data_IF_312095441608
#
_entry.id   IF_312095441608
#
_cell.length_a   1.000
_cell.length_b   1.000
_cell.length_c   1.000
_cell.angle_alpha   90.00
_cell.angle_beta   90.00
_cell.angle_gamma   90.00
#
_symmetry.space_group_name_H-M   'P 1'
#
loop_
_entity.id
_entity.type
_entity.pdbx_description
1 polymer ?
#
# COMPACT_ATOMS: atom_id res chain seq x y z
N UNK A 1 3.47 13.71 -22.20
CA UNK A 1 4.13 13.55 -20.62
C UNK A 1 3.14 12.18 -19.92
N UNK A 2 3.72 11.15 -19.67
CA UNK A 2 3.04 9.97 -19.31
C UNK A 2 2.31 10.47 -17.89
N UNK A 3 0.90 10.05 -17.68
CA UNK A 3 0.29 10.35 -16.72
C UNK A 3 0.22 9.36 -15.79
N UNK A 4 1.41 8.66 -15.65
CA UNK A 4 1.97 7.71 -14.48
C UNK A 4 1.78 7.78 -13.24
N UNK A 5 0.74 7.01 -13.06
CA UNK A 5 0.71 7.04 -11.36
C UNK A 5 1.45 5.91 -10.44
N UNK A 6 1.87 6.12 -9.57
CA UNK A 6 2.48 4.63 -8.60
C UNK A 6 1.14 4.68 -7.40
N UNK A 7 0.72 3.80 -7.02
CA UNK A 7 -0.19 3.65 -5.63
C UNK A 7 0.15 2.76 -4.83
N UNK A 8 0.02 2.62 -3.41
CA UNK A 8 0.89 2.01 -2.82
C UNK A 8 0.06 1.85 -1.28
N UNK A 9 0.30 0.11 -0.82
CA UNK A 9 -0.40 0.49 1.04
C UNK A 9 -0.10 -0.62 1.35
N UNK A 10 0.09 -0.37 2.58
CA UNK A 10 0.71 -1.01 3.61
C UNK A 10 -0.26 -2.53 4.70
N UNK A 11 0.46 -3.23 4.96
CA UNK A 11 -0.27 -3.91 5.68
C UNK A 11 0.75 -3.45 7.40
N UNK A 12 0.02 -3.51 8.30
CA UNK A 12 1.48 -3.78 9.68
C UNK A 12 1.09 -4.38 11.01
N UNK A 13 1.84 -4.35 11.63
CA UNK A 13 1.32 -4.69 13.41
C UNK A 13 1.72 -3.79 14.36
N UNK A 14 1.53 -1.85 13.72
CA UNK A 14 1.18 -0.47 14.40
C UNK A 14 0.94 0.60 13.61
N UNK A 15 1.11 1.69 14.42
CA UNK A 15 0.48 2.32 13.38
C UNK A 15 1.54 3.45 13.39
N UNK A 16 2.98 3.08 14.09
CA UNK A 16 4.57 4.39 14.15
C UNK A 16 4.91 4.13 12.74
N UNK A 17 5.87 4.91 12.44
CA UNK A 17 6.86 5.16 11.76
C UNK A 17 7.76 3.42 11.31
N UNK A 18 7.72 3.50 12.71
CA UNK A 18 8.94 2.48 12.79
C UNK A 18 7.98 1.22 13.18
N UNK A 19 7.37 0.69 12.75
CA UNK A 19 6.12 -0.44 13.07
C UNK A 19 6.91 -1.42 12.27
N UNK A 20 6.53 -2.46 12.57
CA UNK A 20 6.78 -4.06 11.69
C UNK A 20 5.21 -3.87 10.23
N UNK A 21 6.32 -3.92 9.48
CA UNK A 21 5.58 -4.20 8.21
C UNK A 21 5.50 -5.65 8.15
N UNK A 22 3.96 -6.18 7.70
CA UNK A 22 3.20 -7.24 6.81
C UNK A 22 3.54 -7.75 5.65
N UNK A 23 2.88 -6.89 4.78
CA UNK A 23 3.08 -6.73 3.22
C UNK A 23 3.37 -5.40 2.93
N UNK A 24 3.28 -5.16 1.05
CA UNK A 24 3.52 -4.16 0.48
C UNK A 24 2.81 -4.25 -0.63
N UNK A 25 1.97 -3.61 -1.25
CA UNK A 25 1.15 -3.61 -2.21
C UNK A 25 1.37 -2.61 -2.95
N UNK A 26 1.38 -2.62 -4.40
CA UNK A 26 1.53 -1.32 -5.17
C UNK A 26 1.46 -1.76 -6.58
N UNK A 27 1.07 -0.90 -7.07
CA UNK A 27 0.78 -0.91 -8.99
C UNK A 27 1.40 0.44 -9.44
N UNK A 28 1.97 0.77 -10.62
CA UNK A 28 2.12 1.43 -11.65
C UNK A 28 1.63 1.65 -12.58
N UNK A 29 0.50 2.50 -12.71
CA UNK A 29 -0.36 2.65 -14.32
C UNK A 29 -0.76 4.37 -14.79
N UNK A 30 -1.28 4.13 -15.90
CA UNK A 30 -1.35 5.60 -16.62
C UNK A 30 -2.17 6.11 -16.36
N UNK A 31 -3.04 6.87 -15.64
CA UNK A 31 -4.20 7.42 -15.17
C UNK A 31 -5.56 7.96 -16.32
N UNK A 32 -4.90 7.91 -17.78
CA UNK A 32 -5.59 7.78 -18.44
C UNK A 32 -5.90 6.94 -19.45
N UNK A 33 -5.87 5.38 -18.94
CA UNK A 33 -5.69 4.22 -19.08
C UNK A 33 -5.75 3.00 -17.83
N UNK A 34 -6.50 3.45 -16.75
CA UNK A 34 -6.18 2.76 -15.53
C UNK A 34 -6.79 1.23 -16.03
N UNK A 35 -6.03 0.30 -15.06
CA UNK A 35 -6.17 -0.99 -15.13
C UNK A 35 -7.97 -1.42 -14.54
N UNK A 36 -8.04 -2.52 -14.85
CA UNK A 36 -9.09 -3.18 -14.17
C UNK A 36 -8.65 -3.94 -12.57
N UNK A 37 -9.39 -4.13 -12.18
CA UNK A 37 -8.85 -4.72 -10.89
C UNK A 37 -8.58 -5.86 -10.75
N UNK A 38 -8.90 -6.97 -11.47
CA UNK A 38 -7.97 -8.00 -11.84
C UNK A 38 -6.73 -8.15 -12.30
N UNK A 39 -6.99 -6.87 -13.36
CA UNK A 39 -5.33 -6.51 -14.02
C UNK A 39 -4.52 -6.08 -12.60
N UNK A 40 -4.87 -5.30 -11.95
CA UNK A 40 -4.11 -4.86 -10.81
C UNK A 40 -3.57 -6.24 -9.70
N UNK A 41 -4.54 -6.98 -9.58
CA UNK A 41 -4.15 -8.39 -8.85
C UNK A 41 -2.78 -9.21 -10.14
N UNK A 42 -3.05 -9.44 -11.39
CA UNK A 42 -1.77 -10.04 -12.00
C UNK A 42 -0.59 -9.14 -12.16
N UNK A 43 -0.85 -8.13 -12.51
CA UNK A 43 0.30 -7.26 -12.71
C UNK A 43 0.98 -6.79 -11.01
N UNK A 44 0.60 -6.15 -10.55
CA UNK A 44 0.61 -5.32 -9.25
C UNK A 44 1.91 -6.50 -8.44
N UNK A 45 2.46 -5.02 -7.61
CA UNK A 45 3.65 -5.38 -6.81
C UNK A 45 2.92 -6.21 -5.10
N UNK A 46 3.57 -6.95 -4.97
CA UNK A 46 2.74 -7.67 -3.77
C UNK A 46 4.05 -8.69 -3.04
N UNK A 47 4.64 -8.22 -1.55
CA UNK A 47 5.43 -8.78 -0.92
C UNK A 47 5.36 -9.33 0.68
N UNK A 48 5.65 -10.10 1.00
CA UNK A 48 5.24 -10.57 2.54
C UNK A 48 6.42 -10.22 3.08
N UNK A 49 6.33 -9.88 4.65
CA UNK A 49 8.32 -9.55 5.16
C UNK A 49 8.12 -10.50 6.34
N UNK A 50 9.47 -11.05 6.47
CA UNK A 50 9.61 -11.72 7.76
C UNK A 50 9.60 -10.76 8.71
N UNK A 51 8.34 -10.98 9.75
CA UNK A 51 8.46 -10.17 11.13
C UNK A 51 9.34 -10.95 12.34
N UNK A 52 9.85 -11.60 12.09
CA UNK A 52 11.19 -11.85 13.44
C UNK A 52 12.70 -11.23 13.07
N UNK A 53 12.78 -10.86 11.66
CA UNK A 53 13.59 -10.19 11.56
C UNK A 53 13.68 -8.84 11.91
N UNK A 54 12.68 -8.16 11.70
CA UNK A 54 12.12 -6.93 11.64
C UNK A 54 12.11 -6.33 13.44
N UNK A 55 11.68 -7.79 14.20
CA UNK A 55 12.01 -7.26 16.02
C UNK A 55 13.39 -7.38 16.31
N UNK A 56 14.10 -8.46 15.92
CA UNK A 56 15.20 -8.64 16.21
C UNK A 56 15.88 -7.20 15.55
N UNK A 57 15.87 -6.21 14.53
CA UNK A 57 16.19 -5.25 14.12
C UNK A 57 15.47 -3.96 15.07
N UNK A 58 14.47 -4.42 15.80
CA UNK A 58 14.12 -3.35 16.36
C UNK A 58 12.66 -2.48 16.10
N UNK A 59 12.25 -2.94 15.09
CA UNK A 59 11.06 -2.12 14.60
C UNK A 59 9.75 -2.94 15.66
N UNK A 60 8.70 -2.04 15.97
CA UNK A 60 8.18 -2.14 16.83
C UNK A 60 6.84 -3.08 16.62
N UNK A 61 6.56 -3.42 17.37
CA UNK A 61 5.01 -4.64 17.40
C UNK A 61 3.49 -3.54 17.92
N UNK A 62 2.79 -3.03 18.01
CA UNK A 62 1.38 -2.49 18.59
C UNK A 62 0.45 -3.41 19.19
N UNK A 63 0.22 -3.61 21.00
CA UNK A 63 -0.54 -4.49 21.14
C UNK A 63 -2.05 -4.32 20.80
N UNK A 64 -2.35 -3.21 20.57
CA UNK A 64 -3.64 -2.70 20.07
C UNK A 64 -4.07 -3.28 18.45
N UNK A 65 -2.71 -3.10 17.82
CA UNK A 65 -2.73 -3.32 16.27
C UNK A 65 -3.11 -5.02 16.14
N UNK A 66 -2.63 -5.78 17.23
CA UNK A 66 -2.29 -7.01 17.19
C UNK A 66 -4.06 -7.62 17.80
N UNK A 67 -4.75 -6.98 18.78
CA UNK A 67 -5.99 -7.51 18.98
C UNK A 67 -6.98 -7.54 18.29
N UNK A 68 -6.63 -5.88 17.06
CA UNK A 68 -7.50 -5.60 15.65
C UNK A 68 -7.27 -6.55 15.27
N UNK A 69 -6.29 -7.03 14.80
CA UNK A 69 -6.45 -8.02 13.63
C UNK A 69 -6.87 -9.55 13.90
N UNK A 70 -6.21 -9.94 15.32
CA UNK A 70 -7.23 -11.07 15.84
C UNK A 70 -8.68 -11.26 15.59
N UNK A 71 -9.69 -9.88 15.74
CA UNK A 71 -10.71 -9.60 14.77
C UNK A 71 -11.35 -9.54 13.88
N UNK A 72 -10.24 -10.20 13.04
CA UNK A 72 -10.45 -9.51 11.44
C UNK A 72 -10.76 -10.94 10.82
N UNK A 73 -11.41 -11.35 10.06
CA UNK A 73 -11.75 -12.85 9.23
C UNK A 73 -10.84 -13.50 8.84
N UNK A 74 -10.39 -14.44 8.62
CA UNK A 74 -9.28 -15.66 8.19
C UNK A 74 -8.83 -15.75 7.26
N UNK A 75 -9.90 -15.25 6.51
CA UNK A 75 -8.91 -14.55 5.13
C UNK A 75 -7.64 -13.44 5.25
N UNK A 76 -8.30 -12.42 5.96
CA UNK A 76 -7.18 -11.58 6.28
C UNK A 76 -6.28 -11.84 7.21
N UNK A 77 -6.35 -12.36 8.39
CA UNK A 77 -5.43 -12.85 9.29
C UNK A 77 -4.30 -13.83 8.49
N UNK A 78 -4.43 -14.31 7.34
CA UNK A 78 -3.78 -14.91 6.30
C UNK A 78 -2.15 -14.32 6.90
N UNK A 79 -1.85 -13.12 5.94
CA UNK A 79 -0.79 -11.92 6.60
C UNK A 79 -0.10 -11.83 7.36
N UNK A 80 -0.80 -12.52 8.90
CA UNK A 80 0.24 -13.31 10.11
C UNK A 80 0.46 -14.12 10.40
N UNK A 81 0.21 -14.81 9.45
CA UNK A 81 1.25 -16.34 9.26
C UNK A 81 2.54 -16.72 8.85
N UNK A 82 3.86 -16.47 9.34
CA UNK A 82 4.62 -16.75 8.52
C UNK A 82 4.67 -17.54 7.72
N UNK A 83 5.70 -17.46 6.06
CA UNK A 83 5.83 -18.01 5.25
C UNK A 83 7.04 -18.55 4.47
N UNK A 84 7.19 -18.95 4.11
CA UNK A 84 8.49 -19.71 3.35
C UNK A 84 9.07 -18.38 2.22
N UNK A 85 7.61 -18.06 1.56
CA UNK A 85 8.10 -16.63 0.96
C UNK A 85 7.97 -15.21 1.41
N UNK A 86 7.86 -15.27 2.34
CA UNK A 86 8.37 -13.74 3.33
C UNK A 86 9.94 -13.41 3.09
N UNK A 87 10.23 -12.55 2.37
CA UNK A 87 11.44 -11.40 2.41
C UNK A 87 11.57 -10.84 3.15
N UNK A 88 13.41 -10.91 3.74
CA UNK A 88 13.75 -9.78 4.16
C UNK A 88 12.99 -8.20 3.90
N UNK A 89 12.70 -7.13 4.94
CA UNK A 89 12.02 -6.33 4.55
C UNK A 89 12.95 -5.19 4.13
N UNK A 90 14.50 -5.76 4.35
CA UNK A 90 15.81 -4.78 3.90
C UNK A 90 15.50 -4.47 2.22
N UNK A 91 14.83 -5.79 1.37
CA UNK A 91 15.45 -5.86 -0.03
C UNK A 91 13.55 -5.20 -0.41
N UNK A 92 12.81 -4.66 -0.04
CA UNK A 92 11.52 -3.63 -0.35
C UNK A 92 11.65 -3.17 -1.34
N UNK A 93 12.87 -1.57 -0.82
CA UNK A 93 13.00 -0.82 -1.76
C UNK A 93 13.74 -1.46 -2.64
N UNK A 94 14.85 -2.19 -3.30
CA UNK A 94 15.34 -2.40 -4.12
C UNK A 94 14.54 -2.97 -4.81
N UNK A 95 13.39 -4.33 -4.93
CA UNK A 95 12.53 -4.97 -4.84
C UNK A 95 11.29 -3.82 -5.77
N UNK A 96 10.72 -3.35 -4.82
CA UNK A 96 9.95 -1.83 -5.42
C UNK A 96 10.33 -1.15 -6.59
N UNK A 97 12.17 -0.44 -6.56
CA UNK A 97 12.49 0.29 -7.24
C UNK A 97 12.84 -0.83 -8.54
N UNK A 98 13.04 -2.07 -8.59
CA UNK A 98 13.02 -2.79 -10.21
C UNK A 98 12.18 -2.88 -10.54
N UNK A 99 10.73 -3.38 -9.94
CA UNK A 99 9.08 -2.92 -10.29
C UNK A 99 8.72 -1.39 -10.65
N UNK A 100 9.25 -0.85 -10.25
CA UNK A 100 8.48 0.81 -10.97
C UNK A 100 8.94 0.91 -12.13
N UNK A 101 10.77 0.56 -12.28
CA UNK A 101 11.72 1.04 -13.16
C UNK A 101 11.96 2.18 -13.15
N UNK A 102 12.59 3.32 -14.33
CA UNK A 102 12.54 4.42 -14.42
C UNK A 102 11.64 5.42 -14.78
N UNK A 103 10.62 5.48 -13.50
CA UNK A 103 9.29 6.31 -13.48
C UNK A 103 9.84 7.52 -13.30
N UNK A 104 10.70 8.75 -13.61
CA UNK A 104 11.19 9.86 -12.95
C UNK A 104 9.79 10.81 -13.11
N UNK A 105 9.49 11.46 -11.89
CA UNK A 105 8.30 12.39 -11.66
C UNK A 105 7.16 11.78 -11.27
N UNK A 106 6.32 10.24 -11.21
CA UNK A 106 5.75 9.82 -10.97
C UNK A 106 4.99 10.20 -9.97
N UNK A 107 3.89 10.68 -9.63
CA UNK A 107 3.19 10.81 -8.62
C UNK A 107 2.87 9.38 -7.84
N UNK A 108 3.38 9.58 -6.64
CA UNK A 108 2.98 8.45 -5.90
C UNK A 108 1.73 8.30 -4.78
N UNK A 109 0.80 7.72 -4.44
CA UNK A 109 0.00 7.56 -3.89
C UNK A 109 -0.28 6.89 -2.65
N UNK A 110 -0.74 7.08 -1.59
CA UNK A 110 -0.90 6.06 -0.34
C UNK A 110 -2.46 6.71 0.60
N UNK A 111 -3.51 5.98 0.71
CA UNK A 111 -4.51 5.84 1.52
C UNK A 111 -3.84 6.20 2.80
N UNK A 112 -4.40 7.34 3.19
CA UNK A 112 -3.67 8.24 4.26
C UNK A 112 -1.97 8.36 4.17
N UNK A 113 -1.90 8.99 3.17
CA UNK A 113 -0.06 9.36 3.21
C UNK A 113 0.88 9.47 3.84
N UNK A 114 0.56 10.30 5.67
CA UNK A 114 1.34 10.37 6.34
C UNK A 114 1.54 9.16 7.06
N UNK A 115 0.65 7.73 7.13
CA UNK A 115 1.01 6.47 7.69
C UNK A 115 1.84 6.21 6.84
N UNK A 116 1.56 5.45 5.50
CA UNK A 116 2.18 4.80 4.39
C UNK A 116 3.73 5.54 3.89
N UNK A 117 3.58 6.86 3.79
CA UNK A 117 5.01 7.32 3.72
C UNK A 117 6.22 7.58 4.87
N UNK A 118 5.32 7.84 5.92
CA UNK A 118 6.21 7.58 7.29
C UNK A 118 6.93 6.09 7.33
N UNK A 119 6.39 5.36 7.21
CA UNK A 119 6.87 3.61 7.14
C UNK A 119 8.00 3.78 5.88
N UNK A 120 7.81 3.65 4.73
CA UNK A 120 8.23 3.99 3.66
C UNK A 120 9.53 5.17 4.52
N UNK A 121 9.62 6.38 4.47
CA UNK A 121 10.88 7.03 4.94
C UNK A 121 11.45 6.41 6.42
N UNK A 122 10.88 5.85 6.96
CA UNK A 122 11.97 5.49 8.08
C UNK A 122 12.56 4.30 7.56
N UNK A 123 11.95 3.23 6.89
CA UNK A 123 12.91 2.07 6.38
C UNK A 123 13.92 2.26 5.35
N UNK A 124 14.07 4.04 4.88
CA UNK A 124 15.27 4.28 4.17
C UNK A 124 16.23 4.84 4.77
N UNK A 125 15.83 5.55 5.95
CA UNK A 125 16.64 6.21 6.66
C UNK A 125 17.38 5.35 7.29
N UNK A 126 17.07 4.38 8.03
CA UNK A 126 17.18 3.13 8.71
C UNK A 126 19.03 2.69 7.95
N UNK A 127 18.22 1.57 7.21
CA UNK A 127 18.93 1.23 5.67
C UNK A 127 19.81 2.10 4.71
N UNK A 128 19.95 3.03 5.00
CA UNK A 128 20.83 4.48 3.77
C UNK A 128 20.44 4.30 2.98
N UNK A 129 19.45 3.81 2.39
CA UNK A 129 18.39 3.34 1.14
C UNK A 129 17.97 5.11 0.52
N UNK A 130 17.70 4.98 -0.51
CA UNK A 130 16.65 6.39 -0.93
C UNK A 130 15.18 5.90 -1.32
N UNK A 131 14.66 7.20 -1.27
CA UNK A 131 13.23 6.56 -2.01
C UNK A 131 13.30 6.79 -3.08
N UNK A 132 12.02 5.26 -3.48
CA UNK A 132 12.00 5.19 -4.95
C UNK A 132 11.23 6.28 -5.59
N UNK A 133 11.06 7.03 -5.16
CA UNK A 133 9.96 8.29 -5.92
C UNK A 133 10.66 9.62 -5.32
N UNK A 134 10.63 10.71 -5.76
CA UNK A 134 10.50 11.98 -5.47
C UNK A 134 9.96 12.11 -4.21
N UNK A 135 10.15 13.04 -2.83
CA UNK A 135 9.11 13.03 -1.83
C UNK A 135 8.07 14.53 -2.04
N UNK A 136 8.42 15.10 -2.59
CA UNK A 136 7.25 16.18 -3.14
C UNK A 136 6.21 15.61 -4.62
N UNK A 137 6.57 14.10 -4.88
CA UNK A 137 5.31 13.98 -5.16
C UNK A 137 4.50 13.16 -4.75
N UNK A 138 4.38 12.93 -3.14
CA UNK A 138 3.00 11.90 -2.48
C UNK A 138 2.31 12.37 -2.61
N UNK A 139 1.27 12.22 -2.30
CA UNK A 139 0.01 12.45 -3.01
C UNK A 139 -1.05 11.47 -1.61
N UNK A 140 -2.10 12.11 -1.18
CA UNK A 140 -3.37 11.19 -0.64
C UNK A 140 -4.59 10.73 -1.35
N UNK A 141 -4.65 10.15 -1.45
CA UNK A 141 -5.34 9.19 -2.33
C UNK A 141 -7.10 9.23 -1.57
N UNK A 142 -7.23 9.35 -0.22
CA UNK A 142 -8.35 9.97 0.66
C UNK A 142 -8.91 11.53 0.33
N UNK A 143 -7.64 12.55 0.57
CA UNK A 143 -7.88 13.80 -0.03
C UNK A 143 -8.50 13.77 -1.38
N UNK A 144 -7.89 12.71 -2.43
CA UNK A 144 -8.36 12.97 -3.95
C UNK A 144 -9.55 12.25 -3.81
N UNK A 145 -10.03 11.42 -3.56
CA UNK A 145 -11.36 11.25 -3.33
C UNK A 145 -12.77 12.22 -3.08
N UNK A 146 -12.34 12.68 -1.92
CA UNK A 146 -13.01 13.81 -1.29
C UNK A 146 -13.18 14.74 -2.06
N UNK A 147 -12.22 15.77 -2.18
CA UNK A 147 -12.03 16.51 -3.45
C UNK A 147 -12.97 16.22 -4.68
N UNK A 148 -12.88 15.12 -5.08
CA UNK A 148 -13.81 14.51 -6.45
C UNK A 148 -15.38 14.25 -6.08
N UNK A 149 -15.56 13.76 -5.08
CA UNK A 149 -16.89 13.79 -4.57
C UNK A 149 -17.58 15.10 -4.43
N UNK A 150 -16.54 15.49 -3.71
CA UNK A 150 -16.69 17.14 -3.69
C UNK A 150 -17.39 18.16 -4.76
N UNK A 151 -16.26 17.62 -5.44
CA UNK A 151 -16.85 18.24 -6.99
C UNK A 151 -18.13 18.34 -8.02
N UNK A 152 -18.36 16.93 -7.47
CA UNK A 152 -19.20 16.38 -8.67
C UNK A 152 -20.73 16.30 -7.38
N UNK A 153 -20.86 16.88 -6.46
CA UNK A 153 -21.82 17.18 -5.70
C UNK A 153 -22.24 16.21 -5.29
N UNK A 154 -21.96 14.99 -5.08
CA UNK A 154 -22.33 13.85 -4.44
C UNK A 154 -21.60 13.43 -2.88
N UNK A 155 -23.48 13.70 -1.99
CA UNK A 155 -22.85 13.73 -0.88
C UNK A 155 -22.62 11.70 -0.44
N UNK A 156 -21.99 11.63 -0.36
CA UNK A 156 -21.40 9.96 0.17
C UNK A 156 -20.39 10.22 1.46
N UNK A 157 -21.36 9.69 2.60
CA UNK A 157 -20.47 9.68 3.65
C UNK A 157 -19.16 8.19 3.57
N UNK A 158 -18.05 8.61 3.25
CA UNK A 158 -16.85 7.79 3.79
C UNK A 158 -17.18 6.70 2.83
N UNK A 159 -16.58 6.11 2.16
CA UNK A 159 -16.29 4.93 0.86
C UNK A 159 -17.01 5.04 0.13
N UNK A 160 -16.76 5.36 -1.21
CA UNK A 160 -16.98 5.22 -2.10
C UNK A 160 -17.72 3.88 -2.42
N UNK A 161 -18.50 3.36 -2.68
CA UNK A 161 -18.77 1.67 -2.56
C UNK A 161 -18.37 1.48 -3.82
N UNK A 162 -17.02 0.49 -4.09
CA UNK A 162 -16.66 0.11 -5.58
C UNK A 162 -17.84 -1.13 -6.04
N UNK A 163 -18.39 -1.12 -7.34
CA UNK A 163 -19.24 -1.77 -7.82
C UNK A 163 -18.38 -3.07 -7.57
N UNK A 164 -19.25 -3.99 -7.36
CA UNK A 164 -19.02 -5.85 -7.79
C UNK A 164 -18.26 -5.76 -8.86
N UNK A 165 -16.81 -6.47 -8.73
CA UNK A 165 -16.02 -6.75 -9.71
C UNK A 165 -15.78 -7.64 -10.11
N UNK A 166 -16.92 -8.58 -9.80
CA UNK A 166 -17.00 -10.36 -10.08
C UNK A 166 -15.56 -11.41 -9.54
N UNK A 167 -15.13 -10.67 -8.73
CA UNK A 167 -13.93 -11.28 -7.78
C UNK A 167 -14.20 -11.17 -6.29
N UNK A 168 -13.47 -12.00 -5.72
CA UNK A 168 -13.48 -12.21 -4.06
C UNK A 168 -12.46 -10.90 -3.59
N UNK A 169 -13.08 -9.77 -3.33
CA UNK A 169 -12.08 -8.87 -2.40
C UNK A 169 -11.76 -9.29 -1.12
N UNK A 170 -10.84 -9.14 -0.77
CA UNK A 170 -9.82 -9.69 0.50
C UNK A 170 -9.55 -8.64 0.93
N UNK A 171 -10.62 -7.95 2.00
CA UNK A 171 -9.97 -6.60 3.14
C UNK A 171 -9.08 -7.13 3.66
N UNK A 172 -8.07 -5.80 3.84
CA UNK A 172 -6.60 -6.04 4.69
C UNK A 172 -5.88 -6.79 4.22
N UNK A 173 -5.79 -6.48 2.89
CA UNK A 173 -4.69 -7.36 1.80
C UNK A 173 -4.08 -6.30 0.99
N UNK A 174 -2.98 -5.69 1.59
CA UNK A 174 -2.56 -4.48 0.47
C UNK A 174 -2.47 -4.56 -0.68
N UNK A 175 -2.40 -5.82 -1.87
CA UNK A 175 -2.91 -5.50 -3.03
C UNK A 175 -4.47 -5.68 -3.60
N UNK A 176 -5.34 -5.90 -2.85
CA UNK A 176 -6.72 -5.71 -2.87
C UNK A 176 -7.13 -4.73 -2.29
N UNK A 177 -6.20 -3.66 -1.58
CA UNK A 177 -6.88 -2.50 -1.13
C UNK A 177 -6.38 -1.74 -2.26
N UNK A 178 -4.99 -1.76 -2.58
CA UNK A 178 -4.60 -0.92 -3.46
C UNK A 178 -5.55 -1.24 -5.26
N UNK A 179 -5.99 -2.39 -5.38
CA UNK A 179 -6.67 -2.32 -6.48
C UNK A 179 -7.97 -1.67 -6.35
N UNK A 180 -8.41 -1.98 -5.18
CA UNK A 180 -10.05 -0.65 -4.69
C UNK A 180 -9.44 0.77 -5.09
N UNK A 181 -8.42 1.39 -4.76
CA UNK A 181 -7.89 2.35 -4.99
C UNK A 181 -8.04 3.30 -6.11
N UNK A 182 -7.76 2.19 -6.83
CA UNK A 182 -7.38 2.41 -8.71
C UNK A 182 -8.76 2.76 -8.77
N UNK A 183 -9.98 2.11 -8.72
CA UNK A 183 -10.76 1.60 -9.27
C UNK A 183 -11.82 3.31 -8.36
N UNK A 184 -10.97 3.23 -7.29
CA UNK A 184 -12.04 4.87 -6.55
C UNK A 184 -11.45 6.00 -7.17
N UNK A 185 -10.27 6.08 -8.18
CA UNK A 185 -9.63 7.23 -8.38
C UNK A 185 -9.67 7.49 -9.69
N UNK A 186 -10.00 6.33 -10.86
CA UNK A 186 -10.32 6.06 -12.22
C UNK A 186 -12.07 6.57 -12.42
#
# INVERSE_FOLDING_TARGET
MSNNILLIDYETLGQSPDTVILSLGAIVFDMDDPPSYQEVLDQGFYETFSVDEQVKDGRVIDKSTVDWWGQQGKEAAHVLKPSDDDISYKEMIPRLKEYIGDVRGVKTFARSASFDFSITNDIVRRLGQQLPWQWWNERDTRTLIECYLELLEINKKNNFDVPDQGVEVVAHHALHDVAMDVIRIS
#
